data_IF_587614681709
#
_entry.id   IF_587614681709
#
_cell.length_a   1.000
_cell.length_b   1.000
_cell.length_c   1.000
_cell.angle_alpha   90.00
_cell.angle_beta   90.00
_cell.angle_gamma   90.00
#
_symmetry.space_group_name_H-M   'P 1'
#
loop_
_entity.id
_entity.type
_entity.pdbx_description
1 polymer ?
#
# COMPACT_ATOMS: atom_id res chain seq x y z
N UNK A 1 8.18 -14.00 15.11
CA UNK A 1 9.43 -12.97 14.22
C UNK A 1 9.31 -13.64 12.49
N UNK A 2 9.94 -12.55 12.25
CA UNK A 2 9.93 -12.87 10.36
C UNK A 2 11.41 -13.13 10.08
N UNK A 3 11.52 -13.95 9.71
CA UNK A 3 13.09 -14.80 9.33
C UNK A 3 13.07 -14.65 8.18
N UNK A 4 14.20 -13.68 7.37
CA UNK A 4 15.40 -14.35 6.57
C UNK A 4 15.50 -15.45 5.83
N UNK A 5 14.60 -15.61 4.66
CA UNK A 5 14.59 -16.83 4.01
C UNK A 5 16.28 -17.72 3.93
N UNK A 6 16.98 -16.83 3.57
CA UNK A 6 18.35 -17.12 3.22
C UNK A 6 19.52 -17.18 4.39
N UNK A 7 18.97 -16.79 5.64
CA UNK A 7 19.89 -16.81 6.48
C UNK A 7 18.56 -17.31 7.80
N UNK A 8 18.28 -18.17 8.58
CA UNK A 8 17.18 -18.77 9.73
C UNK A 8 17.68 -17.76 11.13
N UNK A 9 19.08 -17.28 10.76
CA UNK A 9 19.32 -16.62 12.28
C UNK A 9 19.34 -15.31 12.17
N UNK A 10 18.94 -14.31 11.10
CA UNK A 10 18.52 -13.45 10.41
C UNK A 10 17.20 -13.18 11.01
N UNK A 11 16.76 -12.05 11.88
CA UNK A 11 15.33 -11.98 12.33
C UNK A 11 15.22 -10.38 11.80
N UNK A 12 14.51 -10.40 10.79
CA UNK A 12 13.95 -9.58 9.76
C UNK A 12 13.17 -8.48 10.82
N UNK A 13 12.52 -8.99 11.66
CA UNK A 13 11.72 -7.94 12.13
C UNK A 13 10.10 -8.83 12.87
N UNK A 14 9.36 -8.33 13.12
CA UNK A 14 8.06 -9.26 14.27
C UNK A 14 6.91 -8.83 13.55
N UNK A 15 6.13 -9.82 13.96
CA UNK A 15 4.73 -9.03 13.26
C UNK A 15 4.14 -9.97 14.71
N UNK A 16 2.86 -8.93 14.71
CA UNK A 16 1.98 -9.40 15.62
C UNK A 16 0.32 -9.46 14.79
N UNK A 17 -0.79 -10.80 14.36
CA UNK A 17 -1.55 -10.87 13.90
C UNK A 17 -2.96 -10.18 14.16
N UNK A 18 -3.50 -9.51 14.36
CA UNK A 18 -5.35 -8.77 14.60
C UNK A 18 -5.81 -9.78 15.35
N UNK A 19 -6.28 -9.30 16.26
CA UNK A 19 -7.10 -9.65 17.23
C UNK A 19 -9.32 -9.33 16.31
N UNK A 20 -9.79 -9.99 16.25
CA UNK A 20 -11.02 -10.62 15.84
C UNK A 20 -11.66 -8.89 16.66
N UNK A 21 -11.11 -8.60 17.33
CA UNK A 21 -11.94 -6.96 17.95
C UNK A 21 -10.98 -5.97 17.07
N UNK A 22 -9.80 -6.14 16.78
CA UNK A 22 -8.73 -4.68 15.73
C UNK A 22 -9.37 -4.97 14.53
N UNK A 23 -10.11 -5.88 14.22
CA UNK A 23 -10.49 -6.52 12.58
C UNK A 23 -11.83 -5.64 12.70
N UNK A 24 -12.70 -5.66 13.75
CA UNK A 24 -14.30 -5.37 13.68
C UNK A 24 -13.70 -3.75 13.97
N UNK A 25 -12.85 -2.93 14.66
CA UNK A 25 -12.79 -2.10 14.96
C UNK A 25 -12.03 -1.13 13.68
N UNK A 26 -11.15 -2.41 13.06
CA UNK A 26 -11.14 -1.08 11.41
C UNK A 26 -12.06 -1.45 10.30
N UNK A 27 -13.07 -2.15 10.85
CA UNK A 27 -14.45 -2.35 9.58
C UNK A 27 -14.95 -1.03 10.10
N UNK A 28 -15.56 -0.64 11.22
CA UNK A 28 -16.25 0.15 11.95
C UNK A 28 -15.73 1.72 11.80
N UNK A 29 -14.14 1.93 11.75
CA UNK A 29 -13.43 3.02 11.28
C UNK A 29 -13.50 3.48 9.94
N UNK A 30 -13.56 2.11 8.82
CA UNK A 30 -13.76 2.20 7.57
C UNK A 30 -15.16 2.93 7.38
N UNK A 31 -16.06 2.44 7.48
CA UNK A 31 -17.67 2.90 7.25
C UNK A 31 -17.93 4.07 7.84
N UNK A 32 -16.98 4.61 9.06
CA UNK A 32 -17.61 5.70 9.21
C UNK A 32 -16.67 6.67 9.26
N UNK A 33 -15.45 6.43 8.56
CA UNK A 33 -14.56 7.68 7.43
C UNK A 33 -15.10 7.70 5.88
N UNK A 34 -15.56 6.82 5.34
CA UNK A 34 -15.95 6.63 4.24
C UNK A 34 -16.55 7.95 3.73
N UNK A 35 -17.76 8.57 3.97
CA UNK A 35 -18.29 9.79 3.93
C UNK A 35 -17.00 10.96 3.84
N UNK A 36 -16.34 10.78 4.66
CA UNK A 36 -15.57 12.13 4.98
C UNK A 36 -14.38 11.65 3.49
N UNK A 37 -14.06 11.02 3.08
CA UNK A 37 -12.86 10.50 1.96
C UNK A 37 -13.49 10.50 1.00
N UNK A 38 -14.97 10.19 0.71
CA UNK A 38 -16.02 10.24 -0.21
C UNK A 38 -16.16 11.94 -1.05
N UNK A 39 -16.20 12.85 0.00
CA UNK A 39 -16.14 14.47 0.27
C UNK A 39 -14.80 15.20 -0.39
N UNK A 40 -13.93 14.51 0.11
CA UNK A 40 -12.67 14.95 0.10
C UNK A 40 -12.49 14.95 -1.62
N UNK A 41 -11.79 16.38 -1.70
CA UNK A 41 -11.62 16.48 -3.38
C UNK A 41 -10.68 15.75 -4.35
N UNK A 42 -11.25 15.48 -5.52
CA UNK A 42 -10.20 14.48 -6.21
C UNK A 42 -8.68 14.78 -5.94
N UNK A 43 -8.46 15.91 -6.15
CA UNK A 43 -7.41 16.25 -6.50
C UNK A 43 -6.42 16.62 -5.06
N UNK A 44 -7.29 16.24 -4.03
CA UNK A 44 -6.29 16.54 -2.81
C UNK A 44 -6.34 14.93 -2.78
N UNK A 45 -6.81 13.79 -2.66
CA UNK A 45 -6.60 12.56 -2.54
C UNK A 45 -5.57 11.94 -3.71
N UNK A 46 -5.68 12.58 -4.48
CA UNK A 46 -4.28 12.32 -5.92
C UNK A 46 -3.17 13.25 -5.16
N UNK A 47 -3.23 14.61 -4.87
CA UNK A 47 -1.46 14.60 -4.00
C UNK A 47 -1.35 13.79 -2.60
N UNK A 48 -2.09 13.36 -2.18
CA UNK A 48 -1.84 12.43 -0.86
C UNK A 48 -0.69 11.23 -1.28
N UNK A 49 -1.45 10.39 -2.53
CA UNK A 49 -1.06 9.23 -3.28
C UNK A 49 0.75 9.83 -4.05
N UNK A 50 0.81 10.94 -4.83
CA UNK A 50 1.49 11.67 -5.04
C UNK A 50 2.82 11.68 -3.60
N UNK A 51 2.29 12.17 -2.51
CA UNK A 51 3.69 12.45 -1.39
C UNK A 51 4.02 10.93 -1.14
N UNK A 52 2.55 10.04 -1.08
CA UNK A 52 3.22 8.93 -0.53
C UNK A 52 4.31 8.14 -1.57
N UNK A 53 4.36 8.09 -2.94
CA UNK A 53 5.05 8.05 -4.27
C UNK A 53 6.55 8.31 -3.91
N UNK A 54 6.63 10.05 -3.32
CA UNK A 54 7.79 10.56 -3.26
C UNK A 54 8.46 10.06 -1.55
N UNK A 55 7.73 9.63 -0.67
CA UNK A 55 8.26 9.20 0.08
C UNK A 55 8.92 7.90 0.07
N UNK A 56 8.25 6.91 -0.79
CA UNK A 56 8.61 5.43 -1.18
C UNK A 56 9.55 5.55 -1.84
N UNK A 57 10.16 6.23 -2.92
CA UNK A 57 11.63 6.24 -3.26
C UNK A 57 12.32 7.46 -2.43
N UNK A 58 12.09 7.80 -1.77
CA UNK A 58 13.03 8.75 -0.37
C UNK A 58 13.72 7.46 0.56
N UNK A 59 12.58 6.49 0.31
CA UNK A 59 13.65 5.11 1.27
C UNK A 59 13.89 3.93 0.65
N UNK A 60 13.75 4.15 -0.91
CA UNK A 60 13.82 3.13 -1.84
C UNK A 60 14.78 2.30 -0.68
N UNK A 61 16.06 2.40 -0.73
CA UNK A 61 17.48 1.43 -0.84
C UNK A 61 16.85 0.71 0.53
N UNK A 62 16.05 1.18 2.03
CA UNK A 62 15.32 0.47 2.86
C UNK A 62 14.41 -0.43 2.89
N UNK A 63 13.65 0.03 1.69
CA UNK A 63 12.13 -0.89 0.91
C UNK A 63 12.90 -2.18 0.05
N UNK A 64 13.90 -1.43 -0.26
CA UNK A 64 14.70 -2.82 -1.22
C UNK A 64 15.33 -3.78 0.09
N UNK A 65 16.00 -3.35 1.00
CA UNK A 65 16.53 -4.37 2.32
C UNK A 65 15.54 -5.30 2.65
N UNK A 66 14.37 -4.87 2.82
CA UNK A 66 13.40 -5.20 3.26
C UNK A 66 13.26 -6.50 2.64
N UNK A 67 12.75 -6.12 1.17
CA UNK A 67 12.51 -7.16 0.17
C UNK A 67 13.59 -8.28 0.06
N UNK A 68 14.57 -8.14 0.11
CA UNK A 68 15.50 -9.07 -0.08
C UNK A 68 15.55 -9.80 1.10
N UNK A 69 15.50 -9.37 2.79
CA UNK A 69 16.12 -9.80 3.65
C UNK A 69 14.25 -11.13 3.91
N UNK A 70 13.21 -10.65 3.46
CA UNK A 70 12.13 -10.80 4.30
C UNK A 70 11.37 -11.67 3.25
N UNK A 71 11.29 -11.40 1.83
CA UNK A 71 10.74 -12.05 0.89
C UNK A 71 11.84 -13.23 -0.03
N UNK A 72 12.95 -12.66 0.51
CA UNK A 72 14.14 -13.58 -0.20
C UNK A 72 14.02 -13.34 -1.69
N UNK A 73 13.88 -11.98 -1.88
CA UNK A 73 13.94 -11.31 -3.54
C UNK A 73 15.24 -10.68 -3.89
N UNK A 74 15.72 -11.32 -5.17
CA UNK A 74 17.17 -10.55 -5.86
C UNK A 74 16.88 -8.92 -5.89
N UNK A 75 17.88 -8.81 -6.13
CA UNK A 75 18.07 -6.95 -6.03
C UNK A 75 17.32 -6.33 -7.61
N UNK A 76 17.56 -6.93 -8.75
CA UNK A 76 16.73 -6.41 -9.22
C UNK A 76 15.10 -6.88 -9.12
N UNK A 77 14.40 -7.54 -8.79
CA UNK A 77 13.31 -7.88 -8.65
C UNK A 77 12.71 -6.91 -7.30
N UNK A 78 13.53 -6.73 -6.31
CA UNK A 78 12.79 -5.64 -5.20
C UNK A 78 13.03 -4.38 -5.84
N UNK A 79 14.01 -4.29 -6.46
CA UNK A 79 14.14 -2.67 -6.94
C UNK A 79 12.57 -2.51 -8.27
N UNK A 80 12.43 -3.23 -8.88
CA UNK A 80 11.26 -3.66 -9.32
C UNK A 80 10.02 -3.82 -8.82
N UNK A 81 9.56 -4.20 -7.80
CA UNK A 81 8.55 -3.93 -7.01
C UNK A 81 8.38 -2.88 -6.02
N UNK A 82 9.64 -1.75 -5.72
CA UNK A 82 9.84 -0.64 -5.25
C UNK A 82 9.11 0.44 -6.31
N UNK A 83 9.75 0.15 -7.58
CA UNK A 83 9.01 0.81 -8.91
C UNK A 83 8.15 0.82 -8.76
N UNK A 84 7.33 -0.45 -9.34
CA UNK A 84 5.91 -0.72 -9.23
C UNK A 84 4.97 -0.23 -8.24
N UNK A 85 5.21 -0.22 -6.81
CA UNK A 85 4.73 0.34 -6.15
C UNK A 85 4.60 1.57 -6.02
N UNK A 86 5.53 2.43 -6.50
CA UNK A 86 5.64 4.04 -6.86
C UNK A 86 5.14 4.72 -8.42
N UNK A 87 4.81 3.37 -9.15
CA UNK A 87 3.53 3.28 -10.75
C UNK A 87 2.52 3.55 -10.17
N UNK A 88 2.23 2.83 -9.32
CA UNK A 88 0.95 2.68 -8.89
C UNK A 88 0.05 3.89 -8.22
N UNK A 89 1.31 4.15 -7.29
CA UNK A 89 0.54 6.02 -6.76
C UNK A 89 0.25 6.66 -7.51
N UNK A 90 1.40 6.87 -8.68
CA UNK A 90 0.90 7.63 -9.74
C UNK A 90 0.02 7.55 -10.58
N UNK A 91 -0.37 6.56 -11.18
CA UNK A 91 -1.20 5.85 -11.81
C UNK A 91 -2.58 6.36 -11.07
N UNK A 92 -2.82 5.97 -10.33
CA UNK A 92 -3.72 6.01 -9.61
C UNK A 92 -4.32 7.42 -8.72
N UNK A 93 -3.10 8.34 -8.66
CA UNK A 93 -3.12 10.14 -8.44
C UNK A 93 -3.63 10.51 -10.07
N UNK A 94 -3.04 10.18 -10.70
CA UNK A 94 -3.84 10.80 -12.37
C UNK A 94 -5.01 10.57 -13.06
N UNK A 95 -5.00 9.27 -12.79
CA UNK A 95 -6.40 8.94 -12.65
C UNK A 95 -7.67 9.51 -11.67
N UNK A 96 -7.34 9.35 -10.76
CA UNK A 96 -8.66 10.35 -9.96
C UNK A 96 -8.78 11.92 -10.61
N UNK A 97 -7.43 12.39 -10.65
CA UNK A 97 -7.02 13.56 -10.48
C UNK A 97 -8.14 14.39 -11.83
N UNK A 98 -7.50 13.53 -12.96
CA UNK A 98 -8.04 13.78 -14.43
C UNK A 98 -9.47 13.43 -14.79
N UNK A 99 -9.98 11.81 -14.64
CA UNK A 99 -10.92 11.92 -14.69
C UNK A 99 -12.47 11.50 -13.58
N UNK A 100 -12.20 11.93 -12.78
CA UNK A 100 -13.23 11.49 -11.33
C UNK A 100 -13.49 12.97 -11.02
N UNK A 101 -14.14 12.92 -10.65
CA UNK A 101 -15.29 13.86 -9.88
C UNK A 101 -16.42 13.77 -9.03
N UNK A 102 -16.88 13.89 -7.68
CA UNK A 102 -17.05 13.45 -6.85
C UNK A 102 -18.87 13.29 -7.12
N UNK A 103 -19.71 14.11 -8.24
CA UNK A 103 -20.58 14.40 -8.91
C UNK A 103 -21.29 13.57 -9.65
N UNK A 104 -20.15 12.36 -10.30
CA UNK A 104 -20.36 11.58 -11.13
C UNK A 104 -19.61 10.24 -10.81
N UNK A 105 -18.58 10.22 -10.26
CA UNK A 105 -17.71 8.93 -9.46
C UNK A 105 -18.18 8.64 -7.92
N UNK A 106 -18.49 7.43 -7.86
CA UNK A 106 -19.15 7.18 -6.60
C UNK A 106 -18.29 6.47 -6.15
N UNK A 107 -17.54 6.49 -4.92
CA UNK A 107 -16.77 4.60 -4.13
C UNK A 107 -18.03 3.78 -3.31
N UNK A 108 -17.10 2.53 -3.96
CA UNK A 108 -17.67 0.94 -3.74
C UNK A 108 -17.84 1.45 -2.10
N UNK A 109 -17.20 1.84 -1.13
CA UNK A 109 -16.98 1.93 0.41
C UNK A 109 -15.97 1.26 0.51
N UNK A 110 -15.89 1.20 1.96
CA UNK A 110 -14.92 -0.46 2.22
C UNK A 110 -14.74 -1.32 1.60
N UNK A 111 -12.84 -1.42 1.46
CA UNK A 111 -12.95 -2.85 0.50
C UNK A 111 -11.75 -3.05 1.37
N UNK A 112 -11.51 -4.72 1.37
CA UNK A 112 -10.97 -5.69 1.70
C UNK A 112 -9.68 -6.22 0.34
N UNK A 113 -8.72 -5.80 0.94
CA UNK A 113 -7.67 -5.63 0.29
C UNK A 113 -6.65 -7.03 0.73
N UNK A 114 -6.60 -7.74 -0.32
CA UNK A 114 -5.95 -9.24 -0.01
C UNK A 114 -4.95 -9.83 -1.49
N UNK A 115 -3.67 -9.30 -0.82
CA UNK A 115 -2.30 -9.77 -1.41
C UNK A 115 -1.86 -10.71 -1.71
N UNK A 116 -0.71 -11.60 -2.82
CA UNK A 116 0.05 -12.72 -2.49
C UNK A 116 1.17 -12.23 -1.23
N UNK A 117 1.93 -13.21 -1.28
CA UNK A 117 3.02 -12.95 -0.29
C UNK A 117 4.29 -12.69 -1.35
N UNK A 118 4.21 -13.25 -2.53
CA UNK A 118 5.36 -13.04 -2.79
C UNK A 118 5.54 -11.50 -3.67
N UNK A 119 4.51 -10.43 -3.54
CA UNK A 119 4.74 -9.59 -4.01
C UNK A 119 4.19 -8.38 -2.93
N UNK A 120 4.30 -8.60 -1.52
CA UNK A 120 4.34 -7.93 -0.67
C UNK A 120 4.11 -6.53 -0.52
N UNK A 121 4.77 -5.75 -1.42
CA UNK A 121 4.71 -4.56 -1.32
C UNK A 121 3.80 -3.26 -2.70
N UNK A 122 4.59 -3.93 -3.98
CA UNK A 122 3.84 -3.20 -4.71
C UNK A 122 2.52 -3.85 -5.02
N UNK A 123 2.07 -4.89 -5.16
CA UNK A 123 0.36 -5.47 -5.43
C UNK A 123 -0.65 -5.34 -4.20
N UNK A 124 0.17 -4.64 -3.11
CA UNK A 124 -0.71 -4.18 -1.72
C UNK A 124 -1.08 -2.80 -1.46
N UNK A 125 -0.10 -2.06 -2.32
CA UNK A 125 0.32 -0.42 -2.58
C UNK A 125 -0.79 -0.72 -3.93
N UNK A 126 -0.95 -1.04 -5.19
CA UNK A 126 -1.79 -1.08 -5.86
C UNK A 126 -3.72 -1.68 -5.53
N UNK A 127 -3.71 -2.07 -4.66
CA UNK A 127 -4.98 -2.75 -3.71
C UNK A 127 -5.54 -1.46 -3.23
N UNK A 128 -4.43 -0.30 -2.27
CA UNK A 128 -5.00 0.20 -1.42
C UNK A 128 -5.19 1.57 -1.85
N UNK A 129 -4.24 2.19 -3.36
CA UNK A 129 -4.16 3.22 -3.72
C UNK A 129 -5.15 3.20 -4.91
N UNK A 130 -5.64 2.05 -5.14
CA UNK A 130 -7.23 2.21 -5.90
C UNK A 130 -8.29 2.23 -5.49
#
# INVERSE_FOLDING_TARGET
PVINPAEPKDIVGYVREATPREVEQALESAVNNAPIWFATPPAERAAILHRAAVLMESQMQQLIGILVREAGKTFSNAIAEVREAVDFLHYYAGQVRDDFANETHRPLGPVVCISPWNFPLAIFTGQIAA
#
